data_IF_340601217876
#
_entry.id   IF_340601217876
#
_cell.length_a   1.000
_cell.length_b   1.000
_cell.length_c   1.000
_cell.angle_alpha   90.00
_cell.angle_beta   90.00
_cell.angle_gamma   90.00
#
_symmetry.space_group_name_H-M   'P 1'
#
loop_
_entity.id
_entity.type
_entity.pdbx_description
1 polymer ?
#
# COMPACT_ATOMS: atom_id res chain seq x y z
N UNK A 1 -9.83 7.64 7.74
CA UNK A 1 -9.73 7.25 6.08
C UNK A 1 -10.10 8.61 4.80
N UNK A 2 -8.79 8.08 3.94
CA UNK A 2 -9.31 9.56 2.70
C UNK A 2 -10.19 8.57 1.50
N UNK A 3 -10.98 9.41 1.15
CA UNK A 3 -12.18 9.16 0.55
C UNK A 3 -11.82 10.03 -1.13
N UNK A 4 -11.98 9.38 -2.25
CA UNK A 4 -11.91 10.16 -3.67
C UNK A 4 -12.99 9.63 -4.35
N UNK A 5 -14.18 10.71 -4.66
CA UNK A 5 -15.24 9.81 -5.35
C UNK A 5 -15.92 10.76 -6.64
N UNK A 6 -16.43 9.82 -7.15
CA UNK A 6 -17.37 10.98 -8.49
C UNK A 6 -18.52 10.10 -8.50
N UNK A 7 -19.07 10.29 -9.89
CA UNK A 7 -20.20 9.66 -9.74
C UNK A 7 -20.08 8.65 -10.69
N UNK A 8 -18.73 7.95 -10.89
CA UNK A 8 -18.68 6.32 -11.57
C UNK A 8 -18.10 5.78 -9.70
N UNK A 9 -16.99 6.19 -9.61
CA UNK A 9 -16.11 5.56 -8.32
C UNK A 9 -15.81 6.36 -7.20
N UNK A 10 -16.31 5.23 -6.15
CA UNK A 10 -15.60 5.69 -4.60
C UNK A 10 -14.33 5.05 -4.10
N UNK A 11 -13.04 5.73 -4.05
CA UNK A 11 -11.89 4.70 -3.86
C UNK A 11 -11.28 5.63 -2.71
N UNK A 12 -11.13 4.40 -1.64
CA UNK A 12 -10.56 4.64 0.14
C UNK A 12 -9.46 4.24 0.03
N UNK A 13 -8.62 5.27 1.10
CA UNK A 13 -7.33 4.96 1.19
C UNK A 13 -7.29 5.16 2.74
N UNK A 14 -5.99 4.37 3.49
CA UNK A 14 -5.54 4.28 4.79
C UNK A 14 -4.28 5.85 4.89
N UNK A 15 -4.20 5.96 5.80
CA UNK A 15 -2.74 6.81 6.27
C UNK A 15 -1.61 5.49 6.08
N UNK A 16 -2.07 4.93 7.06
CA UNK A 16 -0.77 3.93 6.99
C UNK A 16 -0.65 3.02 6.25
N UNK A 17 0.60 3.23 5.80
CA UNK A 17 1.00 2.63 4.39
C UNK A 17 0.72 3.74 2.92
N UNK A 18 -0.08 4.55 3.28
CA UNK A 18 -0.91 5.17 2.02
C UNK A 18 -1.51 3.99 1.41
N UNK A 19 -2.03 2.81 1.85
CA UNK A 19 -2.73 2.08 1.20
C UNK A 19 -4.15 2.06 0.94
N UNK A 20 -4.08 1.85 -0.86
CA UNK A 20 -5.58 1.62 -1.21
C UNK A 20 -6.47 0.43 -0.62
N UNK A 21 -7.48 0.52 0.18
CA UNK A 21 -8.25 -0.23 0.19
C UNK A 21 -10.17 -0.52 0.03
N UNK A 22 -10.05 0.46 -1.12
CA UNK A 22 -11.03 0.26 -2.08
C UNK A 22 -11.37 1.17 -3.04
N UNK A 23 -12.21 -0.03 -4.34
CA UNK A 23 -12.18 1.08 -5.25
C UNK A 23 -13.30 0.32 -5.76
N UNK A 24 -14.50 0.77 -5.63
CA UNK A 24 -15.96 0.56 -5.47
C UNK A 24 -16.68 1.36 -6.81
N UNK A 25 -17.44 0.53 -7.76
CA UNK A 25 -17.94 0.99 -8.62
C UNK A 25 -19.79 0.95 -8.25
N UNK A 26 -20.24 2.35 -8.20
CA UNK A 26 -21.36 2.44 -7.92
C UNK A 26 -22.59 2.01 -8.30
N UNK A 27 -22.62 2.05 -9.66
CA UNK A 27 -23.90 1.15 -10.55
C UNK A 27 -24.11 0.13 -10.44
N UNK A 28 -23.06 -0.80 -10.36
CA UNK A 28 -23.05 -2.32 -10.16
C UNK A 28 -22.69 -2.92 -9.16
N UNK A 29 -22.38 -2.10 -7.67
CA UNK A 29 -21.87 -2.14 -6.58
C UNK A 29 -20.83 -2.99 -6.66
N UNK A 30 -20.10 -3.23 -7.47
CA UNK A 30 -19.15 -4.08 -7.32
C UNK A 30 -17.44 -3.56 -6.81
N UNK A 31 -16.98 -4.23 -5.81
CA UNK A 31 -15.62 -4.10 -5.60
C UNK A 31 -14.87 -4.85 -5.95
N UNK A 32 -13.53 -3.59 -6.52
CA UNK A 32 -12.56 -4.14 -7.19
C UNK A 32 -11.27 -4.50 -6.69
N UNK A 33 -11.31 -3.80 -5.09
CA UNK A 33 -9.84 -4.44 -4.33
C UNK A 33 -10.36 -5.93 -3.60
N UNK A 34 -9.46 -6.48 -3.00
CA UNK A 34 -9.53 -7.68 -2.39
C UNK A 34 -9.94 -6.98 -1.02
N UNK A 35 -10.59 -7.96 0.28
CA UNK A 35 -11.07 -7.42 1.43
C UNK A 35 -10.27 -7.54 2.83
N UNK A 36 -9.09 -7.55 2.26
CA UNK A 36 -7.91 -7.93 3.33
C UNK A 36 -8.83 -9.15 4.51
N UNK A 37 -9.32 -9.80 3.93
CA UNK A 37 -9.37 -11.18 5.00
C UNK A 37 -8.13 -11.75 5.41
N UNK A 38 -8.09 -11.87 6.39
CA UNK A 38 -7.01 -12.13 7.51
C UNK A 38 -6.80 -13.10 7.65
N UNK A 39 -7.82 -14.11 7.39
CA UNK A 39 -7.92 -15.71 6.96
C UNK A 39 -6.73 -16.00 6.04
N UNK A 40 -6.69 -15.37 4.88
CA UNK A 40 -5.81 -15.51 3.65
C UNK A 40 -4.87 -14.57 3.67
N UNK A 41 -5.24 -12.96 3.77
CA UNK A 41 -4.05 -12.06 3.39
C UNK A 41 -4.48 -10.93 3.80
N UNK A 42 -3.69 -9.99 5.38
CA UNK A 42 -4.59 -9.03 5.78
C UNK A 42 -4.12 -7.79 5.08
N UNK A 43 -3.62 -7.73 3.98
CA UNK A 43 -3.57 -6.58 3.35
C UNK A 43 -4.43 -6.14 2.24
N UNK A 44 -4.30 -5.17 1.70
CA UNK A 44 -5.27 -4.63 0.12
C UNK A 44 -4.38 -4.30 -0.68
N UNK A 45 -3.52 -3.05 -0.81
CA UNK A 45 -2.39 -3.34 -1.78
C UNK A 45 -1.50 -2.32 -1.40
N UNK A 46 -0.45 -2.54 -0.52
CA UNK A 46 0.40 -2.32 -0.09
C UNK A 46 1.51 -1.95 -0.76
N UNK A 47 1.79 -0.54 -0.62
CA UNK A 47 2.94 0.42 -1.48
C UNK A 47 3.96 0.05 -1.26
N UNK A 48 5.11 -0.96 -2.49
CA UNK A 48 6.04 -1.68 -2.44
C UNK A 48 7.05 -0.54 -2.87
N UNK A 49 7.75 0.21 -1.24
CA UNK A 49 9.43 1.15 -2.05
C UNK A 49 9.98 1.14 -0.54
N UNK A 50 11.20 1.19 -0.78
CA UNK A 50 11.76 1.66 -2.22
C UNK A 50 12.11 0.35 -3.31
N UNK A 51 11.91 -0.99 -2.26
CA UNK A 51 12.08 -2.51 -2.79
C UNK A 51 11.03 -3.28 -3.33
N UNK A 52 10.89 -3.95 -4.28
CA UNK A 52 10.09 -4.94 -4.75
C UNK A 52 11.02 -5.99 -4.19
N UNK A 53 10.38 -6.90 -3.39
CA UNK A 53 10.90 -8.40 -3.28
C UNK A 53 11.93 -7.64 -1.65
N UNK A 54 12.40 -9.43 -1.68
CA UNK A 54 13.18 -9.39 -0.82
C UNK A 54 14.84 -9.28 -1.34
N UNK A 55 15.56 -8.51 -0.72
CA UNK A 55 16.97 -8.74 -0.77
C UNK A 55 17.42 -9.66 -0.57
N UNK A 56 18.97 -9.99 -1.32
CA UNK A 56 19.85 -11.14 -0.84
C UNK A 56 20.08 -10.61 1.00
N UNK A 57 20.03 -11.68 1.87
CA UNK A 57 19.97 -11.41 2.99
C UNK A 57 19.63 -10.12 4.05
N UNK A 58 18.69 -9.28 2.91
CA UNK A 58 17.99 -8.08 3.46
C UNK A 58 19.28 -6.70 3.96
N UNK A 59 20.18 -6.78 2.59
CA UNK A 59 21.23 -6.02 2.06
C UNK A 59 21.16 -5.57 0.83
N UNK A 60 21.63 -3.76 1.10
CA UNK A 60 22.06 -3.31 -0.56
C UNK A 60 23.14 -2.50 0.04
N UNK A 61 24.04 -2.42 -1.24
CA UNK A 61 25.97 -1.86 -0.79
C UNK A 61 25.35 -0.41 -1.84
N UNK A 62 25.42 0.65 -0.66
CA UNK A 62 26.28 1.87 -1.53
C UNK A 62 27.76 2.24 -1.02
N UNK A 63 28.14 2.63 -2.32
CA UNK A 63 29.63 2.74 -2.01
C UNK A 63 30.66 1.83 -1.28
N UNK A 64 30.40 0.50 -1.67
CA UNK A 64 30.50 -0.64 -0.56
C UNK A 64 30.60 -0.67 0.95
N UNK A 65 29.47 0.37 0.96
CA UNK A 65 29.37 0.36 2.47
C UNK A 65 27.69 -0.56 2.45
N UNK A 66 27.45 -1.44 3.81
CA UNK A 66 26.16 -2.00 3.60
C UNK A 66 25.50 -1.71 4.22
N UNK A 67 23.55 -1.34 3.85
CA UNK A 67 22.79 -1.16 4.42
C UNK A 67 21.54 -1.89 4.41
N UNK A 68 20.34 -2.25 5.42
CA UNK A 68 19.75 -3.11 5.71
C UNK A 68 18.03 -2.96 5.55
N UNK A 69 17.42 -3.44 4.38
CA UNK A 69 15.83 -3.16 4.13
C UNK A 69 15.51 -4.03 3.77
N UNK A 70 14.46 -4.84 4.85
CA UNK A 70 13.66 -5.61 4.84
C UNK A 70 12.40 -6.14 3.69
N UNK A 71 11.79 -7.22 3.54
CA UNK A 71 10.94 -7.28 2.24
C UNK A 71 9.76 -6.30 1.71
N UNK A 72 10.38 -6.19 0.51
CA UNK A 72 8.96 -4.74 0.08
C UNK A 72 9.46 -3.57 0.78
N UNK A 73 10.45 -3.15 1.51
CA UNK A 73 10.88 -1.83 2.24
C UNK A 73 10.07 -1.71 3.14
N UNK A 74 10.25 -0.31 3.49
CA UNK A 74 9.42 0.27 4.64
C UNK A 74 7.98 1.05 4.62
N UNK A 75 7.46 1.75 3.35
CA UNK A 75 6.45 2.40 2.49
C UNK A 75 5.14 1.72 3.21
N UNK A 76 5.12 0.65 3.20
CA UNK A 76 3.97 -0.08 3.53
C UNK A 76 3.68 0.10 5.62
N UNK A 77 4.73 0.40 6.43
CA UNK A 77 4.29 0.59 7.63
C UNK A 77 5.09 1.30 8.07
N UNK A 78 4.73 2.79 7.37
CA UNK A 78 4.73 3.75 7.78
C UNK A 78 3.38 4.62 7.46
N UNK A 79 3.44 5.58 8.39
CA UNK A 79 2.29 6.52 8.29
C UNK A 79 2.48 7.93 7.14
N UNK A 80 1.13 8.04 6.58
CA UNK A 80 1.70 9.30 5.97
C UNK A 80 0.70 10.24 6.17
N UNK A 81 1.10 11.28 5.54
CA UNK A 81 0.48 12.91 5.86
C UNK A 81 -0.61 13.27 4.59
N UNK A 82 -2.13 13.46 4.77
CA UNK A 82 -2.04 14.31 3.63
C UNK A 82 -1.59 15.65 3.83
N UNK A 83 -1.14 16.47 2.74
CA UNK A 83 -0.78 17.81 2.65
C UNK A 83 -2.17 18.50 1.97
N UNK A 84 -2.72 18.07 0.66
CA UNK A 84 -3.36 18.28 -0.17
C UNK A 84 -4.20 17.41 -0.67
N UNK A 85 -5.36 17.82 -1.09
CA UNK A 85 -6.13 16.93 -1.66
C UNK A 85 -7.11 17.67 -2.27
#
# INVERSE_FOLDING_TARGET
MIKLENEVLLVEMKTAGAELTRIFHKDTGLEYLWNADSKFWGRHSPVLFPTVGRLVEDTYLVDGKPYHLGQHGFARDRDFQVIEQ
#
